data_IF_136932739671
#
_entry.id   IF_136932739671
#
_cell.length_a   1.000
_cell.length_b   1.000
_cell.length_c   1.000
_cell.angle_alpha   90.00
_cell.angle_beta   90.00
_cell.angle_gamma   90.00
#
_symmetry.space_group_name_H-M   'P 1'
#
loop_
_entity.id
_entity.type
_entity.pdbx_description
1 polymer ?
#
# COMPACT_ATOMS: atom_id res chain seq x y z
N UNK A 1 -32.34 -43.11 19.32
CA UNK A 1 -32.10 -41.96 19.29
C UNK A 1 -30.82 -41.40 19.66
N UNK A 2 -29.85 -41.36 18.68
CA UNK A 2 -28.30 -41.42 18.16
C UNK A 2 -27.74 -40.17 18.32
N UNK A 3 -27.21 -39.74 19.24
CA UNK A 3 -26.73 -38.56 19.44
C UNK A 3 -25.79 -37.86 18.25
N UNK A 4 -25.69 -36.68 17.94
CA UNK A 4 -25.53 -36.19 16.75
C UNK A 4 -23.46 -35.92 17.53
N UNK A 5 -22.54 -36.68 17.09
CA UNK A 5 -21.29 -36.66 16.97
C UNK A 5 -20.99 -35.52 16.66
N UNK A 6 -20.47 -34.21 17.14
CA UNK A 6 -19.96 -33.06 16.96
C UNK A 6 -18.64 -33.42 16.19
N UNK A 7 -17.98 -33.66 15.13
CA UNK A 7 -16.93 -34.11 14.40
C UNK A 7 -15.46 -32.55 14.63
N UNK A 8 -14.79 -32.65 15.73
CA UNK A 8 -13.57 -31.55 15.72
C UNK A 8 -13.04 -30.94 14.87
N UNK A 9 -13.00 -32.13 13.97
CA UNK A 9 -11.89 -32.05 12.83
C UNK A 9 -12.66 -31.04 11.26
N UNK A 10 -14.07 -31.05 11.77
CA UNK A 10 -14.25 -30.27 10.39
C UNK A 10 -14.17 -29.16 10.96
N UNK A 11 -14.24 -28.21 11.74
CA UNK A 11 -14.27 -26.80 12.56
C UNK A 11 -12.51 -26.62 12.10
N UNK A 12 -11.83 -27.78 12.16
CA UNK A 12 -10.39 -27.20 12.44
C UNK A 12 -9.93 -26.99 10.63
N UNK A 13 -10.57 -27.38 9.96
CA UNK A 13 -10.03 -27.08 8.15
C UNK A 13 -10.93 -25.95 7.90
N UNK A 14 -11.54 -25.16 8.78
CA UNK A 14 -12.09 -23.53 8.48
C UNK A 14 -11.27 -22.36 8.99
N UNK A 15 -10.66 -23.07 10.19
CA UNK A 15 -9.78 -22.26 11.47
C UNK A 15 -8.58 -22.11 10.44
N UNK A 16 -8.41 -22.54 9.42
CA UNK A 16 -6.74 -23.20 8.68
C UNK A 16 -6.69 -22.50 7.19
N UNK A 17 -7.37 -21.21 6.78
CA UNK A 17 -7.31 -20.38 6.14
C UNK A 17 -6.49 -18.53 6.53
N UNK A 18 -5.64 -19.18 7.63
CA UNK A 18 -4.18 -17.95 7.56
C UNK A 18 -2.82 -18.99 8.03
N UNK A 19 -2.63 -19.88 6.64
CA UNK A 19 -1.19 -19.93 6.64
C UNK A 19 -0.88 -18.21 6.48
N UNK A 20 0.41 -18.12 7.23
CA UNK A 20 0.22 -16.62 6.78
C UNK A 20 1.61 -16.82 5.60
N UNK A 21 0.73 -16.37 4.49
CA UNK A 21 1.83 -16.42 2.90
C UNK A 21 2.99 -15.60 3.86
N UNK A 22 4.22 -16.58 3.78
CA UNK A 22 5.84 -15.91 3.95
C UNK A 22 5.52 -14.30 3.20
N UNK A 23 5.67 -13.32 4.09
CA UNK A 23 5.15 -12.32 3.77
C UNK A 23 6.55 -11.83 3.14
N UNK A 24 6.44 -11.97 1.03
CA UNK A 24 6.79 -12.33 0.27
C UNK A 24 7.51 -10.53 0.43
N UNK A 25 8.78 -10.36 0.67
CA UNK A 25 9.37 -9.00 1.20
C UNK A 25 8.89 -8.08 0.23
N UNK A 26 8.17 -7.77 -0.68
CA UNK A 26 7.86 -7.29 -1.94
C UNK A 26 7.75 -5.80 -1.61
N UNK A 27 8.50 -4.91 -2.41
CA UNK A 27 8.25 -4.00 -2.21
C UNK A 27 6.61 -2.94 -2.07
N UNK A 28 6.16 -2.20 -1.83
CA UNK A 28 4.82 -2.15 -1.71
C UNK A 28 4.37 -0.76 -1.08
N UNK A 29 3.75 0.22 -1.03
CA UNK A 29 2.61 1.61 -0.81
C UNK A 29 2.56 1.30 0.82
N UNK A 30 3.27 2.16 1.24
CA UNK A 30 3.19 2.27 2.88
C UNK A 30 1.47 2.62 3.15
N UNK A 31 0.87 2.25 4.13
CA UNK A 31 -0.63 2.38 4.40
C UNK A 31 -0.91 5.02 4.81
N UNK A 32 0.25 4.89 5.71
CA UNK A 32 0.28 6.50 5.68
C UNK A 32 0.50 6.83 4.47
N UNK A 33 -0.34 7.48 3.72
CA UNK A 33 -0.20 8.03 2.87
C UNK A 33 -0.83 9.95 2.52
N UNK A 34 -0.76 10.61 1.55
CA UNK A 34 -1.32 11.95 1.94
C UNK A 34 -3.16 11.67 1.82
N UNK A 35 -3.66 12.86 2.15
CA UNK A 35 -4.70 12.99 2.11
C UNK A 35 -6.01 12.34 1.18
N UNK A 36 -5.55 12.59 -0.03
CA UNK A 36 -5.84 12.75 -1.44
C UNK A 36 -5.31 11.69 -2.24
N UNK A 37 -4.71 10.89 -1.34
CA UNK A 37 -3.82 9.34 -1.97
C UNK A 37 -5.00 8.30 -1.36
N UNK A 38 -5.23 7.60 -1.90
CA UNK A 38 -5.60 5.88 -1.32
C UNK A 38 -4.27 4.93 -2.02
N UNK A 39 -3.85 4.10 -0.86
CA UNK A 39 -3.23 2.74 -0.91
C UNK A 39 -4.54 1.27 -1.31
N UNK A 40 -4.65 0.91 -2.28
CA UNK A 40 -5.10 -0.25 -2.41
C UNK A 40 -4.62 -1.65 -2.23
N UNK A 41 -5.60 -2.83 -2.71
CA UNK A 41 -4.89 -3.90 -3.43
C UNK A 41 -3.50 -4.42 -2.78
N UNK A 42 -3.69 -4.23 -1.23
CA UNK A 42 -2.67 -5.00 -0.11
C UNK A 42 -1.09 -4.11 -0.59
N UNK A 43 -1.25 -2.97 -0.68
CA UNK A 43 -0.38 -2.37 -0.39
C UNK A 43 0.17 -2.00 -2.05
N UNK A 44 -0.36 -2.74 -3.30
CA UNK A 44 0.00 -2.42 -4.43
C UNK A 44 -0.46 -1.58 -5.73
N UNK A 45 -1.42 -0.84 -5.22
CA UNK A 45 -2.03 0.06 -5.68
C UNK A 45 -2.45 1.60 -4.83
N UNK A 46 -1.74 2.29 -5.72
CA UNK A 46 -2.27 3.99 -5.25
C UNK A 46 -2.74 4.31 -6.26
N UNK A 47 -3.95 5.27 -5.54
CA UNK A 47 -4.77 6.31 -6.64
C UNK A 47 -4.75 7.65 -5.59
N UNK A 48 -4.66 8.55 -6.70
CA UNK A 48 -5.42 10.36 -6.56
C UNK A 48 -6.70 9.58 -5.96
N UNK A 49 -7.60 10.88 -4.59
CA UNK A 49 -8.63 10.13 -5.07
C UNK A 49 -9.66 11.31 -4.99
N UNK A 50 -8.89 12.61 -4.88
CA UNK A 50 -9.53 14.13 -5.07
C UNK A 50 -8.76 14.08 -6.99
N UNK A 51 -9.23 14.80 -7.86
CA UNK A 51 -8.32 14.63 -9.39
C UNK A 51 -8.26 16.55 -9.12
N UNK A 52 -9.32 17.12 -8.96
CA UNK A 52 -9.41 18.29 -8.95
C UNK A 52 -8.33 19.07 -7.96
N UNK A 53 -7.57 18.57 -6.89
CA UNK A 53 -6.14 19.41 -6.16
C UNK A 53 -5.03 18.46 -6.50
N UNK A 54 -3.67 19.38 -7.02
CA UNK A 54 -2.82 19.19 -7.11
C UNK A 54 -2.05 18.61 -5.59
N UNK A 55 -2.30 18.50 -4.42
CA UNK A 55 -1.44 18.25 -3.35
C UNK A 55 -2.07 17.26 -2.76
N UNK A 56 -1.30 16.61 -1.53
CA UNK A 56 -1.37 15.84 -0.57
C UNK A 56 -1.66 14.08 -1.23
N UNK A 57 -1.76 14.07 -2.25
CA UNK A 57 -1.21 12.65 -3.22
C UNK A 57 0.25 12.46 -2.83
N UNK A 58 0.51 12.23 -2.31
CA UNK A 58 2.19 11.63 -1.95
C UNK A 58 1.61 10.02 -1.19
N UNK A 59 2.46 9.05 -1.78
CA UNK A 59 2.94 7.74 -0.85
C UNK A 59 4.08 7.38 -0.21
N UNK A 60 4.35 6.66 0.48
CA UNK A 60 5.97 6.47 0.54
C UNK A 60 5.82 4.84 0.33
N UNK A 61 7.29 4.12 0.43
CA UNK A 61 7.36 2.65 0.39
C UNK A 61 7.26 1.83 1.14
N UNK A 62 6.63 0.87 1.65
CA UNK A 62 6.51 -0.02 3.21
C UNK A 62 7.47 -0.16 3.88
N UNK A 63 8.97 -0.35 3.47
CA UNK A 63 9.83 -0.76 4.25
C UNK A 63 11.25 0.54 3.00
N UNK A 64 12.33 0.23 3.60
CA UNK A 64 13.68 0.69 2.76
C UNK A 64 13.28 -0.04 1.93
N UNK A 65 14.39 0.49 0.45
CA UNK A 65 15.02 0.43 -0.61
C UNK A 65 15.83 -0.84 0.10
N UNK A 66 16.53 -1.84 -0.37
CA UNK A 66 17.61 -2.48 -0.28
C UNK A 66 18.83 -2.41 -1.10
N UNK A 67 19.84 -2.25 -1.26
CA UNK A 67 20.89 -2.10 -1.85
C UNK A 67 20.66 -2.89 -3.66
N UNK A 68 20.56 -2.46 -4.53
CA UNK A 68 20.78 -2.73 -5.48
C UNK A 68 19.10 -3.23 -5.90
N UNK A 69 18.27 -2.84 -4.86
CA UNK A 69 16.40 -2.84 -5.44
C UNK A 69 15.86 -1.87 -6.31
N UNK A 70 15.57 -1.86 -7.37
CA UNK A 70 14.71 -1.28 -8.16
C UNK A 70 12.93 -1.44 -7.43
N UNK A 71 12.16 -0.26 -7.42
CA UNK A 71 11.03 -0.13 -7.02
C UNK A 71 10.09 0.42 -8.69
N UNK A 72 9.66 -0.61 -9.47
CA UNK A 72 9.06 -0.23 -10.44
C UNK A 72 7.63 0.37 -10.36
N UNK A 73 7.02 0.96 -10.88
CA UNK A 73 5.57 1.18 -10.51
C UNK A 73 5.14 1.43 -12.14
N UNK A 74 3.22 0.88 -12.58
CA UNK A 74 3.16 1.38 -13.62
C UNK A 74 1.84 2.82 -13.48
N UNK A 75 1.89 3.23 -14.53
CA UNK A 75 0.23 4.42 -14.36
C UNK A 75 -0.51 3.27 -14.98
N UNK A 76 -1.37 3.19 -14.50
CA UNK A 76 -3.33 2.45 -14.77
C UNK A 76 -3.56 3.62 -16.01
N UNK A 77 -4.17 4.60 -14.89
CA UNK A 77 -4.82 5.53 -15.35
C UNK A 77 -4.07 7.16 -15.01
N UNK A 78 -4.56 8.15 -15.75
CA UNK A 78 -3.92 9.54 -16.02
C UNK A 78 -5.20 10.26 -16.17
N UNK A 79 -5.24 11.27 -15.33
CA UNK A 79 -6.01 11.96 -15.88
C UNK A 79 -5.13 13.13 -16.78
N UNK A 80 -5.73 13.51 -18.03
CA UNK A 80 -5.60 14.39 -19.26
C UNK A 80 -5.93 16.04 -18.91
N UNK A 81 -6.86 16.03 -18.36
CA UNK A 81 -7.43 17.28 -17.99
C UNK A 81 -6.41 18.49 -17.12
N UNK A 82 -5.94 17.19 -16.49
CA UNK A 82 -4.74 17.80 -15.04
C UNK A 82 -3.37 18.14 -15.43
N UNK A 83 -2.82 19.54 -15.59
CA UNK A 83 -1.05 19.57 -15.88
C UNK A 83 -0.27 18.82 -14.89
N UNK A 84 -0.86 18.11 -14.25
CA UNK A 84 0.36 17.27 -13.10
C UNK A 84 1.14 16.39 -13.50
N UNK A 85 2.27 16.75 -12.52
CA UNK A 85 3.17 15.60 -13.16
C UNK A 85 3.51 15.10 -11.82
N UNK A 86 4.23 13.38 -11.92
CA UNK A 86 4.02 12.22 -11.42
C UNK A 86 5.89 12.86 -10.60
N UNK A 87 5.74 12.98 -9.30
CA UNK A 87 7.28 13.13 -8.89
C UNK A 87 7.92 12.06 -8.13
N UNK A 88 8.67 11.32 -8.47
CA UNK A 88 9.18 10.16 -7.97
C UNK A 88 10.80 10.57 -7.19
N UNK A 89 10.93 10.33 -5.80
CA UNK A 89 11.88 10.65 -5.49
C UNK A 89 12.67 9.28 -4.37
N UNK A 90 13.70 9.82 -3.76
CA UNK A 90 14.36 8.46 -2.09
C UNK A 90 14.20 9.65 -1.10
N UNK A 91 14.10 9.20 0.21
CA UNK A 91 13.93 9.48 1.71
C UNK A 91 14.95 8.65 2.24
N UNK A 92 15.46 9.83 3.41
CA UNK A 92 16.18 8.69 4.53
C UNK A 92 14.97 8.30 5.59
N UNK A 93 14.27 9.26 6.22
CA UNK A 93 13.59 9.13 6.88
C UNK A 93 12.29 8.03 6.99
N UNK A 94 11.99 7.20 8.16
CA UNK A 94 10.99 6.54 8.09
C UNK A 94 9.54 6.56 7.73
N UNK A 95 8.51 6.62 7.07
CA UNK A 95 7.03 7.40 6.87
C UNK A 95 6.45 7.12 7.74
N UNK A 96 7.19 6.11 9.39
CA UNK A 96 6.14 6.06 10.36
C UNK A 96 6.50 7.31 11.52
N UNK A 97 7.57 8.22 10.76
CA UNK A 97 8.07 9.03 11.68
C UNK A 97 8.22 10.49 11.91
N UNK A 98 7.95 10.59 10.14
CA UNK A 98 7.51 11.84 9.52
C UNK A 98 6.30 12.61 9.54
N UNK A 99 5.73 13.73 9.51
CA UNK A 99 4.68 14.22 9.16
C UNK A 99 4.80 14.24 7.40
N UNK A 100 3.31 13.79 6.91
CA UNK A 100 3.27 13.55 5.54
C UNK A 100 3.08 15.17 4.97
N UNK A 101 4.40 15.00 3.79
CA UNK A 101 4.25 16.65 2.97
C UNK A 101 3.39 16.47 2.13
N UNK A 102 2.66 17.92 1.98
CA UNK A 102 1.77 18.27 0.83
C UNK A 102 2.09 17.98 -0.61
N UNK A 103 3.53 18.31 -0.58
CA UNK A 103 4.18 18.18 -1.73
C UNK A 103 5.59 17.47 -1.72
N UNK A 104 6.22 16.72 -2.93
CA UNK A 104 7.54 15.71 -2.69
C UNK A 104 8.58 16.60 -2.51
N UNK A 105 9.03 17.71 -3.27
CA UNK A 105 9.19 18.56 -2.61
C UNK A 105 9.72 19.37 -0.94
N UNK A 106 8.52 19.57 -0.41
CA UNK A 106 8.25 19.90 1.07
C UNK A 106 8.65 19.24 1.90
N UNK A 107 10.14 18.48 1.80
CA UNK A 107 10.47 17.90 2.97
C UNK A 107 11.91 18.63 3.67
#
# INVERSE_FOLDING_TARGET
MRKEEEFPFVNKLIDSQHVPEPKADFLRFHQRCGTNALVSNNGKSLQKIKIDKWNDGVAFTNRPLKDDEIFEVTVDTRDDETKDAIGIGVMTHSPDTIAIPSHMNNM
#
